data_IF_682737393588
#
_entry.id   IF_682737393588
#
_cell.length_a   1.000
_cell.length_b   1.000
_cell.length_c   1.000
_cell.angle_alpha   90.00
_cell.angle_beta   90.00
_cell.angle_gamma   90.00
#
_symmetry.space_group_name_H-M   'P 1'
#
loop_
_entity.id
_entity.type
_entity.pdbx_description
1 polymer ?
#
# COMPACT_ATOMS: atom_id res chain seq x y z
N UNK A 1 7.57 -9.73 -9.92
CA UNK A 1 7.10 -8.92 -8.93
C UNK A 1 7.64 -7.45 -8.72
N UNK A 2 7.02 -6.64 -8.86
CA UNK A 2 7.88 -5.26 -8.33
C UNK A 2 8.17 -4.84 -6.99
N UNK A 3 9.07 -3.82 -6.71
CA UNK A 3 9.58 -3.85 -5.02
C UNK A 3 10.06 -2.19 -5.29
N UNK A 4 9.93 -1.55 -4.16
CA UNK A 4 9.42 -0.18 -3.98
C UNK A 4 11.07 0.71 -4.40
N UNK A 5 11.00 1.49 -5.34
CA UNK A 5 12.44 2.00 -5.54
C UNK A 5 13.84 1.29 -6.44
N UNK A 6 12.69 -0.38 -7.13
CA UNK A 6 14.02 -1.44 -7.28
C UNK A 6 13.51 -1.82 -8.65
N UNK A 7 15.05 -1.77 -9.42
CA UNK A 7 14.71 -2.29 -11.20
C UNK A 7 15.06 -3.95 -11.11
N UNK A 8 15.55 -4.41 -9.83
CA UNK A 8 15.13 -5.74 -9.72
C UNK A 8 14.16 -6.61 -9.16
N UNK A 9 12.81 -5.52 -8.95
CA UNK A 9 11.94 -6.05 -8.11
C UNK A 9 12.17 -6.77 -6.85
N UNK A 10 11.43 -7.93 -6.53
CA UNK A 10 11.84 -8.55 -5.18
C UNK A 10 13.08 -9.48 -5.15
N UNK A 11 13.64 -9.55 -6.34
CA UNK A 11 14.87 -10.55 -6.35
C UNK A 11 14.40 -12.03 -5.95
N UNK A 12 15.45 -12.59 -5.11
CA UNK A 12 15.27 -13.44 -4.73
C UNK A 12 14.46 -13.95 -3.14
N UNK A 13 13.37 -14.31 -2.95
CA UNK A 13 12.46 -14.32 -2.13
C UNK A 13 12.31 -15.52 -1.07
N UNK A 14 12.73 -16.27 -1.88
CA UNK A 14 12.41 -18.03 -1.16
C UNK A 14 13.83 -18.99 -1.61
N UNK A 15 14.15 -19.62 -0.52
CA UNK A 15 14.80 -20.42 -0.58
C UNK A 15 14.52 -21.80 0.42
N UNK A 16 15.57 -22.95 0.05
CA UNK A 16 14.92 -24.46 0.73
C UNK A 16 15.74 -24.78 1.09
N UNK A 17 16.21 -24.55 2.21
CA UNK A 17 17.03 -25.08 3.52
C UNK A 17 16.90 -26.52 3.88
N UNK A 18 16.11 -26.77 3.76
CA UNK A 18 15.69 -28.46 4.04
C UNK A 18 15.19 -28.81 2.44
N UNK A 19 15.83 -30.39 1.82
CA UNK A 19 15.22 -30.79 0.94
C UNK A 19 15.02 -32.35 0.72
N UNK A 20 13.72 -33.19 0.18
CA UNK A 20 14.16 -34.26 -0.18
C UNK A 20 14.69 -35.29 -0.67
N UNK A 21 15.26 -34.19 -1.90
CA UNK A 21 16.40 -34.65 -2.53
C UNK A 21 17.89 -34.97 -2.03
N UNK A 22 18.04 -34.23 -1.06
CA UNK A 22 18.84 -34.59 -0.19
C UNK A 22 18.72 -34.95 1.02
N UNK A 23 17.43 -35.74 1.34
CA UNK A 23 17.66 -37.00 2.28
C UNK A 23 16.59 -36.12 3.62
N UNK A 24 16.45 -35.05 3.28
CA UNK A 24 15.39 -34.27 4.35
C UNK A 24 14.10 -35.23 4.03
N UNK A 25 13.52 -35.25 5.38
CA UNK A 25 12.18 -36.06 5.49
C UNK A 25 10.71 -35.10 4.76
N UNK A 26 11.20 -33.75 4.77
CA UNK A 26 10.60 -32.96 3.92
C UNK A 26 11.21 -31.60 3.47
N UNK A 27 10.42 -31.13 2.20
CA UNK A 27 10.75 -29.98 1.77
C UNK A 27 10.34 -28.68 2.93
N UNK A 28 11.57 -28.36 3.27
CA UNK A 28 11.28 -26.82 4.19
C UNK A 28 11.93 -25.65 3.09
N UNK A 29 10.54 -24.52 3.21
CA UNK A 29 11.43 -23.43 2.64
C UNK A 29 11.48 -22.40 3.63
N UNK A 30 12.14 -21.35 3.29
CA UNK A 30 12.30 -19.70 3.90
C UNK A 30 11.88 -19.26 3.25
N UNK A 31 11.02 -17.91 3.47
CA UNK A 31 10.79 -16.86 2.62
C UNK A 31 11.12 -15.59 3.64
N UNK A 32 11.45 -14.60 2.71
CA UNK A 32 11.97 -13.20 3.32
C UNK A 32 11.63 -12.31 2.29
N UNK A 33 10.81 -10.86 2.83
CA UNK A 33 9.91 -10.56 1.85
C UNK A 33 9.89 -9.10 2.37
N UNK A 34 10.42 -8.00 2.09
CA UNK A 34 9.76 -6.54 1.94
C UNK A 34 8.36 -6.67 2.71
N UNK A 35 7.87 -5.97 3.70
CA UNK A 35 6.09 -5.99 3.68
C UNK A 35 5.40 -5.72 2.56
N UNK A 36 5.94 -4.47 2.33
CA UNK A 36 5.27 -3.59 0.69
C UNK A 36 5.52 -4.77 -0.19
N UNK A 37 5.45 -6.09 -0.64
CA UNK A 37 5.31 -6.82 -1.82
C UNK A 37 4.28 -7.47 -2.06
N UNK A 38 3.85 -6.99 -3.52
CA UNK A 38 2.37 -7.66 -3.95
C UNK A 38 1.43 -6.69 -3.16
N UNK A 39 0.05 -7.61 -2.98
CA UNK A 39 -0.90 -6.58 -2.27
C UNK A 39 -0.95 -6.69 -0.65
N UNK A 40 -1.01 -5.80 0.12
CA UNK A 40 -0.74 -5.16 1.12
C UNK A 40 -1.62 -4.35 2.18
N UNK A 41 -1.07 -3.99 2.90
CA UNK A 41 -1.81 -2.31 3.84
C UNK A 41 -0.61 -2.28 4.58
N UNK A 42 -1.10 -1.06 4.99
CA UNK A 42 0.18 -0.39 5.63
C UNK A 42 -0.69 0.16 6.79
N UNK A 43 0.34 -0.19 8.13
CA UNK A 43 -0.19 0.44 9.73
C UNK A 43 0.38 1.53 9.97
N UNK A 44 0.18 2.53 10.75
CA UNK A 44 0.30 3.97 11.19
C UNK A 44 1.97 4.74 11.17
N UNK A 45 2.84 3.07 11.95
CA UNK A 45 4.27 2.90 11.84
C UNK A 45 4.75 2.69 10.92
N UNK A 46 4.62 2.45 9.77
CA UNK A 46 4.84 2.51 8.20
C UNK A 46 5.77 4.23 8.17
N UNK A 47 4.73 5.00 8.41
CA UNK A 47 5.25 6.79 8.29
C UNK A 47 5.42 7.13 9.71
N UNK A 48 5.05 7.23 10.68
CA UNK A 48 5.10 7.84 12.06
C UNK A 48 5.64 7.20 12.91
N UNK A 49 6.77 7.40 13.40
CA UNK A 49 7.45 6.80 14.43
C UNK A 49 6.94 6.42 15.63
N UNK A 50 6.36 7.59 16.77
CA UNK A 50 5.85 7.41 17.38
C UNK A 50 4.75 6.48 17.72
N UNK A 51 4.37 6.21 16.60
CA UNK A 51 3.34 5.20 16.25
C UNK A 51 3.47 3.85 15.50
N UNK A 52 5.05 3.46 15.71
CA UNK A 52 5.51 2.27 15.05
C UNK A 52 6.10 1.76 17.25
N UNK A 53 6.52 3.26 17.90
CA UNK A 53 6.71 2.59 19.23
C UNK A 53 5.55 2.30 19.93
N UNK A 54 4.58 3.11 19.31
CA UNK A 54 3.31 2.37 20.47
C UNK A 54 2.94 1.27 19.89
N UNK A 55 3.24 -0.05 18.89
CA UNK A 55 3.13 -0.81 18.90
C UNK A 55 1.11 -0.97 18.05
N UNK A 56 1.48 0.24 16.90
CA UNK A 56 0.10 0.58 16.61
C UNK A 56 0.23 -0.42 14.94
N UNK A 57 -0.33 -1.24 14.62
CA UNK A 57 -0.31 -2.52 13.50
C UNK A 57 -1.44 -1.84 12.98
N UNK A 58 -1.74 -3.06 11.87
CA UNK A 58 -3.06 -3.35 10.64
C UNK A 58 -4.54 -3.59 11.39
N UNK A 59 -4.57 -4.18 12.92
CA UNK A 59 -5.57 -4.41 13.66
C UNK A 59 -6.37 -3.93 14.50
N UNK A 60 -5.36 -2.46 15.05
CA UNK A 60 -5.28 -1.39 15.62
C UNK A 60 -6.24 -0.17 14.59
N UNK A 61 -6.05 -0.57 13.49
CA UNK A 61 -6.36 0.55 12.45
C UNK A 61 -8.36 1.19 12.90
N UNK A 62 -8.50 2.28 13.83
CA UNK A 62 -9.85 2.94 13.40
C UNK A 62 -9.45 3.75 12.16
N UNK A 63 -10.43 3.67 11.77
CA UNK A 63 -10.42 4.06 10.21
C UNK A 63 -11.09 5.72 10.23
N UNK A 64 -10.40 7.05 10.05
CA UNK A 64 -10.69 7.94 9.20
C UNK A 64 -9.81 8.03 8.53
N UNK A 65 -10.09 8.84 7.15
CA UNK A 65 -9.53 8.62 6.03
C UNK A 65 -9.47 9.91 5.05
N UNK A 66 -8.46 10.65 3.53
CA UNK A 66 -9.08 11.87 3.09
C UNK A 66 -8.52 12.29 1.45
N UNK A 67 -9.23 13.16 0.47
CA UNK A 67 -8.63 12.92 -0.59
C UNK A 67 -9.76 14.11 -1.35
N UNK A 68 -9.08 15.63 -2.19
CA UNK A 68 -9.68 16.31 -2.89
C UNK A 68 -10.29 16.44 -3.88
N UNK A 69 -10.33 17.04 -5.50
CA UNK A 69 -10.76 17.98 -6.27
C UNK A 69 -11.27 16.62 -7.39
N UNK A 70 -10.51 15.52 -7.18
CA UNK A 70 -10.75 13.97 -8.27
C UNK A 70 -12.14 13.81 -8.02
N UNK A 71 -12.26 13.58 -5.99
CA UNK A 71 -13.00 13.02 -5.23
C UNK A 71 -14.46 13.39 -5.48
N UNK A 72 -14.80 14.76 -6.09
CA UNK A 72 -15.34 15.23 -5.80
C UNK A 72 -16.22 15.34 -6.84
N UNK A 73 -15.68 14.62 -8.22
CA UNK A 73 -16.11 14.45 -9.45
C UNK A 73 -17.37 12.99 -9.47
N UNK A 74 -16.25 12.22 -8.34
CA UNK A 74 -16.82 10.90 -8.43
C UNK A 74 -17.72 10.31 -7.29
N UNK A 75 -18.80 11.26 -6.90
CA UNK A 75 -19.93 11.44 -6.65
C UNK A 75 -20.45 10.34 -5.65
N UNK A 76 -19.16 10.11 -4.92
CA UNK A 76 -19.33 8.52 -3.86
C UNK A 76 -20.49 8.59 -2.75
N UNK A 77 -21.73 7.88 -3.08
CA UNK A 77 -22.74 7.78 -1.93
C UNK A 77 -22.15 7.50 -0.91
N UNK A 78 -23.37 8.67 0.43
CA UNK A 78 -22.74 8.49 1.60
C UNK A 78 -22.60 7.27 2.25
N UNK A 79 -22.37 7.00 3.53
CA UNK A 79 -22.03 5.64 3.84
C UNK A 79 -21.34 4.54 3.18
N UNK A 80 -20.47 4.70 1.78
CA UNK A 80 -19.56 4.28 1.76
C UNK A 80 -18.61 4.47 2.42
N UNK A 81 -17.62 3.00 3.26
CA UNK A 81 -16.93 2.76 4.09
C UNK A 81 -15.50 2.18 3.59
N UNK A 82 -15.50 2.05 2.11
CA UNK A 82 -14.44 1.30 1.75
C UNK A 82 -14.35 1.33 0.15
N UNK A 83 -13.41 1.53 -0.32
CA UNK A 83 -13.33 2.06 -2.05
C UNK A 83 -12.16 1.39 -1.99
N UNK A 84 -11.66 0.91 -3.35
CA UNK A 84 -10.67 0.01 -4.22
C UNK A 84 -10.55 1.05 -5.30
N UNK A 85 -9.23 1.80 -5.66
CA UNK A 85 -9.39 2.53 -6.72
C UNK A 85 -8.67 2.15 -7.63
N UNK A 86 -9.30 1.71 -8.47
CA UNK A 86 -8.37 0.95 -10.10
C UNK A 86 -7.89 2.14 -11.10
N UNK A 87 -7.07 2.61 -11.41
CA UNK A 87 -6.25 3.53 -12.10
C UNK A 87 -5.66 3.57 -13.28
N UNK A 88 -4.77 3.77 -14.31
CA UNK A 88 -4.17 3.54 -15.27
C UNK A 88 -3.19 2.78 -14.87
N UNK A 89 -2.70 2.36 -13.38
CA UNK A 89 -1.78 1.73 -12.84
C UNK A 89 -2.01 0.24 -14.05
N UNK A 90 -3.30 -0.28 -13.28
CA UNK A 90 -3.78 -1.85 -13.97
C UNK A 90 -3.89 -1.68 -15.64
N UNK A 91 -3.82 -0.60 -16.15
CA UNK A 91 -4.05 -0.44 -17.67
C UNK A 91 -3.04 -0.81 -18.48
N UNK A 92 -1.59 -0.08 -17.28
CA UNK A 92 -0.14 0.18 -17.68
C UNK A 92 0.27 -1.11 -16.95
N UNK A 93 -0.60 -2.12 -16.70
CA UNK A 93 -0.35 -3.36 -16.26
C UNK A 93 1.28 -3.27 -14.95
N UNK A 94 1.56 -2.13 -14.19
CA UNK A 94 2.41 -1.88 -13.91
C UNK A 94 2.79 -3.20 -12.86
N UNK A 95 1.87 -3.67 -11.87
CA UNK A 95 2.11 -4.85 -11.05
C UNK A 95 2.94 -6.49 -11.89
N UNK A 96 2.86 -6.36 -13.04
CA UNK A 96 2.84 -7.20 -14.13
C UNK A 96 4.10 -6.92 -14.86
N UNK A 97 4.92 -5.13 -14.12
CA UNK A 97 6.73 -5.54 -14.65
C UNK A 97 7.96 -5.85 -13.50
N UNK A 98 8.71 -5.96 -13.77
CA UNK A 98 9.96 -6.55 -13.27
C UNK A 98 10.29 -4.73 -12.16
N UNK A 99 10.61 -4.09 -12.97
CA UNK A 99 11.13 -2.70 -12.44
C UNK A 99 10.19 -1.82 -11.85
N UNK A 100 10.46 -0.99 -10.79
CA UNK A 100 9.55 -0.06 -9.65
C UNK A 100 9.10 1.40 -10.81
N UNK A 101 8.05 1.60 -11.44
CA UNK A 101 7.77 2.60 -12.49
C UNK A 101 7.24 4.15 -11.51
N UNK A 102 7.73 5.17 -11.50
CA UNK A 102 7.89 6.11 -10.25
C UNK A 102 6.81 7.19 -10.74
N UNK A 103 5.94 6.83 -12.15
CA UNK A 103 5.14 7.73 -12.84
C UNK A 103 3.84 6.97 -12.47
N UNK A 104 3.53 6.04 -11.48
CA UNK A 104 2.30 5.66 -11.12
C UNK A 104 1.39 6.59 -10.76
N UNK A 105 0.40 6.34 -10.74
CA UNK A 105 -0.88 7.43 -10.15
C UNK A 105 -1.16 6.73 -8.85
N UNK A 106 -0.72 7.67 -8.28
CA UNK A 106 -1.28 7.89 -6.69
C UNK A 106 -2.27 9.21 -5.82
N UNK A 107 -2.12 9.26 -4.81
CA UNK A 107 -2.71 10.22 -3.96
C UNK A 107 -1.82 11.78 -3.67
N UNK A 108 -2.08 12.56 -3.94
CA UNK A 108 -0.80 13.58 -3.97
C UNK A 108 -1.79 14.31 -2.59
N UNK A 109 -1.28 15.14 -1.68
CA UNK A 109 -1.38 15.71 -0.05
C UNK A 109 -2.36 16.43 -0.44
N UNK A 110 -3.00 16.84 -1.07
CA UNK A 110 -4.24 17.79 -1.62
C UNK A 110 -5.44 16.77 -1.74
N UNK A 111 -5.21 16.05 -2.78
CA UNK A 111 -6.09 14.26 -3.45
C UNK A 111 -5.46 13.51 -1.89
N UNK A 112 -4.58 14.02 -0.47
CA UNK A 112 -5.50 13.14 0.21
C UNK A 112 -6.03 14.28 1.91
N UNK A 113 -6.84 15.26 0.99
CA UNK A 113 -7.13 16.38 1.70
C UNK A 113 -8.88 16.49 1.96
N UNK A 114 -9.94 15.45 1.35
CA UNK A 114 -10.95 16.03 1.18
C UNK A 114 -12.38 14.64 1.67
N UNK A 115 -11.37 13.39 1.74
CA UNK A 115 -12.27 11.91 1.82
C UNK A 115 -13.08 11.94 3.19
N UNK A 116 -12.40 12.95 4.71
CA UNK A 116 -13.11 12.51 5.57
C UNK A 116 -13.83 13.73 6.33
N UNK A 117 -13.18 14.75 5.45
CA UNK A 117 -13.99 15.83 5.85
C UNK A 117 -15.83 15.73 4.92
N UNK A 118 -14.97 15.02 3.70
CA UNK A 118 -16.48 15.27 3.30
C UNK A 118 -16.97 13.46 2.46
N UNK A 119 -16.33 12.61 2.67
CA UNK A 119 -17.20 10.92 2.75
C UNK A 119 -17.03 10.66 4.32
N UNK A 120 -17.68 9.05 3.95
CA UNK A 120 -17.49 8.23 5.40
C UNK A 120 -16.63 7.09 5.15
N UNK A 121 -15.34 7.49 4.26
CA UNK A 121 -14.63 6.71 3.58
C UNK A 121 -13.21 6.13 4.83
N UNK A 122 -13.43 5.04 5.11
CA UNK A 122 -12.57 4.78 6.70
C UNK A 122 -11.28 3.73 5.69
N UNK A 123 -11.63 2.79 4.96
CA UNK A 123 -10.24 2.11 4.25
C UNK A 123 -10.32 2.39 2.70
N UNK A 124 -9.57 2.73 1.77
CA UNK A 124 -8.84 2.84 0.48
C UNK A 124 -7.73 1.90 0.46
N UNK A 125 -7.69 1.49 -0.68
CA UNK A 125 -6.84 0.28 -1.37
C UNK A 125 -6.72 1.00 -3.07
N UNK A 126 -5.24 0.87 -3.40
CA UNK A 126 -4.91 1.40 -4.49
C UNK A 126 -4.70 0.16 -5.67
N UNK A 127 -4.14 0.18 -6.75
CA UNK A 127 -4.15 -1.08 -7.86
C UNK A 127 -2.42 -1.15 -8.15
N UNK A 128 -1.55 -0.20 -7.19
CA UNK A 128 0.01 -0.38 -7.24
C UNK A 128 0.04 -0.60 -5.69
N UNK A 129 1.57 -0.43 -5.35
CA UNK A 129 2.84 -0.42 -4.37
C UNK A 129 2.60 0.72 -3.49
N UNK A 130 1.99 1.53 -3.75
CA UNK A 130 1.25 2.66 -2.68
C UNK A 130 0.49 3.55 -2.96
N UNK A 131 -0.19 4.03 -2.01
CA UNK A 131 -1.13 4.57 -2.16
C UNK A 131 -1.02 5.93 -2.13
N UNK A 132 -0.65 6.72 -1.88
CA UNK A 132 0.10 8.03 -2.06
C UNK A 132 1.00 8.24 -3.46
N UNK A 133 1.31 8.85 -4.40
CA UNK A 133 2.20 9.45 -5.45
C UNK A 133 3.56 9.39 -4.98
N UNK A 134 4.54 9.14 -6.08
CA UNK A 134 5.90 9.06 -5.74
C UNK A 134 6.47 10.81 -5.58
N UNK A 135 6.11 11.54 -6.26
CA UNK A 135 6.19 13.01 -5.64
C UNK A 135 5.97 13.43 -4.32
N UNK A 136 4.38 13.12 -3.72
CA UNK A 136 3.89 13.72 -2.39
C UNK A 136 3.73 12.44 -1.44
N UNK A 137 4.32 11.48 -1.32
CA UNK A 137 4.13 10.32 -0.87
C UNK A 137 3.96 10.23 0.92
N UNK A 138 5.39 10.71 1.47
CA UNK A 138 5.43 11.11 2.91
C UNK A 138 4.07 11.77 3.16
N UNK A 139 3.71 13.22 2.66
CA UNK A 139 2.38 13.72 3.15
C UNK A 139 1.09 13.12 2.87
N UNK A 140 1.20 12.94 1.84
CA UNK A 140 -0.57 11.85 1.85
C UNK A 140 -0.54 10.55 2.60
N UNK A 141 0.44 9.77 2.68
CA UNK A 141 0.17 8.73 3.82
C UNK A 141 0.10 9.16 4.99
N UNK A 142 0.55 10.90 5.62
CA UNK A 142 0.27 11.32 6.90
C UNK A 142 -1.07 11.26 6.98
N UNK A 143 -1.70 12.35 5.87
CA UNK A 143 -3.24 12.82 6.40
C UNK A 143 -3.92 11.62 6.44
N UNK A 144 -3.49 10.37 5.43
CA UNK A 144 -4.50 8.94 5.55
C UNK A 144 -4.16 8.38 7.15
N UNK A 145 -3.21 8.66 7.99
CA UNK A 145 -3.08 7.71 9.07
C UNK A 145 -2.68 8.34 10.63
N UNK A 146 -2.67 9.73 10.44
CA UNK A 146 -2.45 10.77 11.92
C UNK A 146 -3.48 10.98 12.50
N UNK A 147 -4.69 11.17 11.82
CA UNK A 147 -5.93 11.53 12.25
C UNK A 147 -6.43 10.19 13.89
N UNK A 148 -6.05 8.98 13.92
CA UNK A 148 -6.00 8.08 14.91
C UNK A 148 -6.52 8.98 16.22
#
# INVERSE_FOLDING_TARGET
MPSWESKDGVGQFLWLPKSMKNGSLANNSEMKLPTHTGTHLDAPGHVIDRYFDAGFDVDTLDLEVLNAEVMESLKIPKGVRRVLFRTLNTDRRLMFKKEFDTSYVGFMKDGAEWLVKHTDIKLIGIDYLSVAAFDDLIPSHIVFLEGR
#
